data_IF_530140707123
#
_entry.id   IF_530140707123
#
_cell.length_a   1.000
_cell.length_b   1.000
_cell.length_c   1.000
_cell.angle_alpha   90.00
_cell.angle_beta   90.00
_cell.angle_gamma   90.00
#
_symmetry.space_group_name_H-M   'P 1'
#
loop_
_entity.id
_entity.type
_entity.pdbx_description
1 polymer ?
#
# COMPACT_ATOMS: atom_id res chain seq x y z
N UNK A 1 12.00 -4.53 15.20
CA UNK A 1 10.60 -4.02 14.84
C UNK A 1 10.13 -5.36 13.64
N UNK A 2 8.76 -5.16 13.53
CA UNK A 2 8.19 -5.95 12.84
C UNK A 2 8.23 -5.79 11.28
N UNK A 3 7.83 -7.04 10.27
CA UNK A 3 7.88 -6.29 9.12
C UNK A 3 6.86 -5.36 8.35
N UNK A 4 6.06 -5.14 9.13
CA UNK A 4 5.01 -3.86 8.68
C UNK A 4 5.68 -2.40 9.33
N UNK A 5 6.22 -2.66 10.61
CA UNK A 5 7.19 -1.43 11.15
C UNK A 5 8.16 -1.04 10.58
N UNK A 6 8.94 -1.64 9.79
CA UNK A 6 10.67 -1.66 9.29
C UNK A 6 10.43 -1.02 7.95
N UNK A 7 10.78 0.20 7.86
CA UNK A 7 10.82 1.06 6.75
C UNK A 7 11.65 0.23 5.36
N UNK A 8 10.66 -0.12 4.52
CA UNK A 8 11.40 -0.80 3.14
C UNK A 8 12.86 -0.15 2.46
N UNK A 9 13.56 0.97 3.30
CA UNK A 9 14.26 1.48 2.45
C UNK A 9 15.21 0.63 3.19
N UNK A 10 15.30 0.35 4.55
CA UNK A 10 16.35 -0.81 5.07
C UNK A 10 16.28 -2.43 4.39
N UNK A 11 15.45 -2.63 3.63
CA UNK A 11 15.44 -3.94 2.96
C UNK A 11 16.19 -3.86 1.89
N UNK A 12 16.21 -3.11 1.09
CA UNK A 12 16.97 -2.91 -0.12
C UNK A 12 16.08 -1.98 -1.32
N UNK A 13 14.79 -1.62 -0.81
CA UNK A 13 13.76 -0.86 -1.23
C UNK A 13 14.03 0.19 -1.38
N UNK A 14 13.99 0.87 -2.61
CA UNK A 14 14.74 2.27 -2.73
C UNK A 14 13.17 3.67 -2.24
N UNK A 15 13.91 4.26 -1.37
CA UNK A 15 12.50 5.18 -1.20
C UNK A 15 11.79 5.77 -1.89
N UNK A 16 12.52 6.13 -3.13
CA UNK A 16 11.13 6.77 -4.05
C UNK A 16 10.38 6.24 -4.95
N UNK A 17 10.84 4.38 -4.46
CA UNK A 17 9.42 3.41 -5.35
C UNK A 17 8.63 3.38 -4.00
N UNK A 18 9.13 3.36 -2.92
CA UNK A 18 8.01 3.24 -1.79
C UNK A 18 7.57 4.22 -1.66
N UNK A 19 7.16 5.51 -2.01
CA UNK A 19 6.45 6.83 -1.80
C UNK A 19 5.73 6.19 -3.40
N UNK A 20 6.25 6.42 -4.70
CA UNK A 20 5.38 5.95 -5.44
C UNK A 20 4.48 4.74 -5.46
N UNK A 21 4.81 3.72 -4.55
CA UNK A 21 3.69 2.51 -4.57
C UNK A 21 2.34 2.82 -3.31
N UNK A 22 3.05 3.75 -3.00
CA UNK A 22 2.17 4.31 -1.79
C UNK A 22 1.02 5.36 -2.31
N UNK A 23 1.64 6.25 -3.46
CA UNK A 23 1.02 6.79 -3.83
C UNK A 23 -0.08 6.26 -5.19
N UNK A 24 0.56 5.51 -5.48
CA UNK A 24 -0.70 4.50 -6.39
C UNK A 24 -1.58 3.70 -5.30
N UNK A 25 -1.13 3.33 -3.87
CA UNK A 25 -2.36 2.66 -3.61
C UNK A 25 -3.67 3.78 -2.68
N UNK A 26 -2.86 4.99 -2.75
CA UNK A 26 -3.85 6.13 -2.66
C UNK A 26 -4.71 6.52 -3.79
N UNK A 27 -4.53 6.58 -4.50
CA UNK A 27 -5.21 6.99 -5.75
C UNK A 27 -5.79 5.46 -6.35
N UNK A 28 -5.66 4.71 -6.07
CA UNK A 28 -6.80 3.39 -6.12
C UNK A 28 -7.57 3.35 -4.89
N UNK A 29 -7.73 3.71 -3.73
CA UNK A 29 -8.37 3.64 -2.46
C UNK A 29 -9.35 5.22 -2.73
N UNK A 30 -9.10 5.67 -3.45
CA UNK A 30 -9.69 7.08 -3.72
C UNK A 30 -10.17 7.12 -5.08
N UNK A 31 -10.48 6.05 -6.05
CA UNK A 31 -11.07 5.75 -7.02
C UNK A 31 -12.58 5.66 -6.71
N UNK A 32 -13.30 6.11 -7.01
CA UNK A 32 -14.62 5.93 -6.86
C UNK A 32 -15.57 5.02 -8.13
N UNK A 33 -14.66 5.01 -9.19
CA UNK A 33 -14.91 4.01 -9.97
C UNK A 33 -14.02 2.77 -10.13
N UNK A 34 -13.59 2.42 -9.20
CA UNK A 34 -12.79 1.42 -8.99
C UNK A 34 -13.16 -0.20 -9.02
N UNK A 35 -14.25 0.03 -8.06
CA UNK A 35 -14.61 -1.13 -7.87
C UNK A 35 -16.05 -1.88 -9.42
N UNK A 36 -15.67 -1.24 -10.76
CA UNK A 36 -16.90 -1.09 -11.66
C UNK A 36 -15.78 -2.18 -12.35
N UNK A 37 -14.28 -2.62 -12.28
CA UNK A 37 -13.54 -3.17 -13.05
C UNK A 37 -12.81 -4.22 -12.22
N UNK A 38 -13.31 -4.91 -11.47
CA UNK A 38 -13.02 -5.73 -10.39
C UNK A 38 -12.67 -7.15 -11.47
N UNK A 39 -10.93 -7.85 -11.38
CA UNK A 39 -10.84 -8.39 -11.86
C UNK A 39 -11.79 -10.14 -11.12
N UNK A 40 -11.93 -9.61 -10.17
CA UNK A 40 -12.73 -10.89 -8.45
C UNK A 40 -14.01 -10.60 -8.25
N UNK A 41 -14.77 -11.31 -8.75
CA UNK A 41 -16.41 -10.44 -8.07
C UNK A 41 -16.14 -10.54 -6.89
N UNK A 42 -16.55 -9.39 -6.37
CA UNK A 42 -17.02 -8.69 -5.51
C UNK A 42 -18.05 -9.50 -4.51
N UNK A 43 -18.74 -10.70 -5.39
CA UNK A 43 -19.84 -11.31 -4.50
C UNK A 43 -19.45 -12.76 -3.24
N UNK A 44 -17.69 -12.87 -3.45
CA UNK A 44 -17.10 -13.49 -1.99
C UNK A 44 -16.72 -12.59 -1.17
N UNK A 45 -17.22 -12.78 0.07
CA UNK A 45 -16.80 -11.82 1.05
C UNK A 45 -15.30 -12.54 1.98
N UNK A 46 -14.38 -11.69 1.84
CA UNK A 46 -12.90 -11.38 2.28
C UNK A 46 -12.39 -10.79 0.86
N UNK A 47 -12.89 -11.46 -0.39
CA UNK A 47 -11.85 -12.14 -1.30
C UNK A 47 -11.82 -10.45 -2.22
N UNK A 48 -12.63 -9.92 -2.55
CA UNK A 48 -13.49 -8.70 -3.13
C UNK A 48 -12.60 -7.51 -2.73
N UNK A 49 -12.38 -7.18 -1.57
CA UNK A 49 -11.82 -6.29 -0.87
C UNK A 49 -10.20 -6.41 -0.61
N UNK A 50 -9.49 -7.58 -1.45
CA UNK A 50 -8.32 -7.67 -0.97
C UNK A 50 -7.38 -6.89 -1.34
N UNK A 51 -7.68 -6.48 -2.63
CA UNK A 51 -6.83 -5.77 -3.54
C UNK A 51 -6.97 -3.63 -2.65
N UNK A 52 -8.10 -3.79 -2.16
CA UNK A 52 -8.03 -2.66 -1.10
C UNK A 52 -7.13 -2.56 0.13
N UNK A 53 -7.14 -3.72 0.53
CA UNK A 53 -6.25 -4.44 1.81
C UNK A 53 -4.70 -3.97 1.27
N UNK A 54 -4.49 -4.46 0.20
CA UNK A 54 -3.17 -4.30 -0.48
C UNK A 54 -2.94 -2.76 -0.99
N UNK A 55 -3.52 -2.26 -0.95
CA UNK A 55 -3.19 -0.85 -1.70
C UNK A 55 -2.83 0.25 -0.43
N UNK A 56 -4.33 -0.36 1.04
CA UNK A 56 -3.73 0.11 2.12
C UNK A 56 -2.09 -0.06 3.24
N UNK A 57 -1.66 -1.61 2.61
CA UNK A 57 -0.37 -1.47 2.69
C UNK A 57 0.47 -0.87 2.50
N UNK A 58 0.12 -0.34 1.34
CA UNK A 58 1.65 0.28 0.08
C UNK A 58 1.41 1.83 0.79
N UNK A 59 -0.12 2.33 1.45
CA UNK A 59 0.21 3.77 2.34
C UNK A 59 0.73 3.61 3.02
N UNK A 60 0.30 2.57 3.74
CA UNK A 60 1.43 2.14 5.27
C UNK A 60 2.70 2.21 5.63
N UNK A 61 3.17 1.54 4.19
CA UNK A 61 4.49 1.79 3.81
C UNK A 61 5.34 2.94 3.59
N UNK A 62 4.41 3.79 2.65
CA UNK A 62 5.07 4.92 2.85
C UNK A 62 5.07 6.00 3.86
N UNK A 63 3.82 5.46 4.80
CA UNK A 63 4.14 6.62 5.96
C UNK A 63 5.41 5.62 6.55
N UNK A 64 5.33 4.79 6.90
CA UNK A 64 6.49 4.12 7.91
C UNK A 64 7.80 4.66 7.18
N UNK A 65 8.12 4.64 5.83
CA UNK A 65 9.12 5.45 5.38
C UNK A 65 9.76 6.61 5.56
N UNK A 66 8.33 7.16 5.76
CA UNK A 66 7.96 9.15 5.70
C UNK A 66 8.65 9.34 7.57
N UNK A 67 8.02 8.40 8.50
CA UNK A 67 8.26 8.34 9.65
C UNK A 67 9.65 8.22 10.03
N UNK A 68 10.49 6.84 9.48
CA UNK A 68 11.51 5.75 10.53
C UNK A 68 12.35 5.87 9.66
N UNK A 69 12.06 6.49 8.49
CA UNK A 69 12.75 6.29 7.41
C UNK A 69 14.39 7.12 7.50
N UNK A 70 13.85 8.41 8.37
CA UNK A 70 15.15 9.52 8.47
C UNK A 70 16.07 9.06 10.01
N UNK A 71 15.25 8.35 10.53
CA UNK A 71 16.01 8.27 12.16
C UNK A 71 17.33 6.71 11.75
N UNK A 72 18.37 7.41 11.23
CA UNK A 72 19.38 6.99 10.39
C UNK A 72 20.28 8.16 11.60
#
# INVERSE_FOLDING_TARGET
MGPLTTPPSTRGIPSWATYLAAVVGMVYLLNPTGGLIEIIPDIIPIVGNLDEGVAMVLIWYGLVEFFEGRKK
#
